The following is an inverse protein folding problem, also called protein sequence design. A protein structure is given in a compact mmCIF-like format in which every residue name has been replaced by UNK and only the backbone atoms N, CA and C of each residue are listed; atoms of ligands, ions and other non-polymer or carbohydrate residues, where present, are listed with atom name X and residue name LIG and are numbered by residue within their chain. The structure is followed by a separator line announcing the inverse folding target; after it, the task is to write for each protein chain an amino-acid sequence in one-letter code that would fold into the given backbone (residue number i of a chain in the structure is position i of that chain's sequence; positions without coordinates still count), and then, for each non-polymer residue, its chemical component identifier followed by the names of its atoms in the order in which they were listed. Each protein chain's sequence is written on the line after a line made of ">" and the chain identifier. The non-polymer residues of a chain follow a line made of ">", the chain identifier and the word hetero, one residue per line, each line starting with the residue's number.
data_IF_857098544169
#
_entry.id   IF_857098544169
#
_cell.length_a   1.000
_cell.length_b   1.000
_cell.length_c   1.000
_cell.angle_alpha   90.00
_cell.angle_beta   90.00
_cell.angle_gamma   90.00
#
_symmetry.space_group_name_H-M   'P 1'
#
loop_
_entity.id
_entity.type
_entity.pdbx_description
1 polymer ?
#
# COMPACT_ATOMS: atom_id res chain seq x y z
N UNK A 1 22.21 26.72 4.54
CA UNK A 1 22.36 25.78 4.61
C UNK A 1 21.46 24.86 5.87
N UNK A 2 21.46 23.44 5.18
CA UNK A 2 20.48 22.14 6.26
C UNK A 2 21.67 22.23 7.56
N UNK A 3 21.03 22.75 8.84
CA UNK A 3 21.56 21.89 9.59
C UNK A 3 21.74 20.50 10.14
N UNK A 4 23.15 20.47 10.39
CA UNK A 4 23.59 18.86 10.56
C UNK A 4 22.61 18.12 11.56
N UNK A 5 21.64 18.93 12.40
CA UNK A 5 20.48 18.39 13.13
C UNK A 5 19.47 17.82 12.88
N UNK A 6 19.06 18.58 11.28
CA UNK A 6 18.11 18.20 10.69
C UNK A 6 18.10 17.11 9.75
N UNK A 7 19.53 16.81 9.37
CA UNK A 7 19.78 16.14 8.29
C UNK A 7 19.81 14.94 9.35
N UNK A 8 20.60 14.57 10.24
CA UNK A 8 20.73 13.45 11.38
C UNK A 8 19.37 12.88 11.59
N UNK A 9 17.87 13.77 12.16
CA UNK A 9 16.72 13.45 12.29
C UNK A 9 16.28 12.65 10.73
N UNK A 10 16.33 13.48 10.34
CA UNK A 10 15.26 13.14 8.60
C UNK A 10 15.89 11.59 7.85
N UNK A 11 17.41 11.23 8.25
CA UNK A 11 18.08 9.83 7.90
C UNK A 11 17.67 9.33 8.74
N UNK A 12 17.44 9.10 10.49
CA UNK A 12 17.17 8.12 11.40
C UNK A 12 15.58 7.97 11.01
N UNK A 13 14.61 8.87 10.74
CA UNK A 13 13.71 8.78 10.25
C UNK A 13 13.13 8.21 9.19
N UNK A 14 13.93 8.03 8.00
CA UNK A 14 13.76 7.30 6.85
C UNK A 14 14.47 5.68 7.12
N UNK A 15 15.68 5.54 7.90
CA UNK A 15 15.75 4.19 8.41
C UNK A 15 14.97 3.20 9.15
N UNK A 16 14.06 3.94 10.28
CA UNK A 16 12.87 3.44 11.02
C UNK A 16 11.90 3.38 10.03
N UNK A 17 11.31 4.08 9.01
CA UNK A 17 10.71 4.09 8.27
C UNK A 17 10.80 2.42 7.15
N UNK A 18 12.15 2.50 6.43
CA UNK A 18 12.80 1.38 6.00
C UNK A 18 12.53 0.15 6.66
N UNK A 19 12.88 0.18 8.17
CA UNK A 19 13.22 -1.55 9.10
C UNK A 19 11.62 -1.36 9.06
N UNK A 20 10.40 -0.73 9.29
CA UNK A 20 9.03 -0.72 9.49
C UNK A 20 8.36 -1.36 7.90
N UNK A 21 8.92 -0.95 6.85
CA UNK A 21 8.33 -1.44 6.14
C UNK A 21 8.92 -2.72 5.77
N UNK A 22 10.24 -3.30 5.78
CA UNK A 22 10.89 -4.48 6.04
C UNK A 22 10.16 -5.54 6.61
N UNK A 23 10.21 -5.68 7.92
CA UNK A 23 9.74 -6.06 8.65
C UNK A 23 8.23 -6.50 8.22
N UNK A 24 7.10 -5.36 8.10
CA UNK A 24 6.18 -5.62 7.49
C UNK A 24 5.89 -6.45 6.38
N UNK A 25 7.34 -6.69 5.35
CA UNK A 25 6.92 -7.48 4.07
C UNK A 25 7.37 -9.04 5.24
N UNK A 26 8.47 -9.12 6.05
CA UNK A 26 8.88 -10.30 6.56
C UNK A 26 7.74 -10.61 7.29
N UNK A 27 6.80 -10.17 7.72
CA UNK A 27 5.40 -11.00 8.59
C UNK A 27 4.72 -11.29 7.74
N UNK A 28 4.92 -10.98 6.35
CA UNK A 28 3.44 -11.69 5.39
C UNK A 28 2.22 -10.93 5.30
N UNK A 29 2.64 -9.65 6.21
CA UNK A 29 1.41 -8.27 6.19
C UNK A 29 1.04 -8.11 5.27
N UNK A 30 2.34 -7.19 4.59
CA UNK A 30 2.38 -6.58 3.19
C UNK A 30 2.31 -7.55 2.04
N UNK A 31 1.64 -7.55 1.21
CA UNK A 31 2.04 -8.42 -0.27
C UNK A 31 2.90 -7.90 -0.86
N UNK A 32 4.12 -8.92 -1.65
CA UNK A 32 5.18 -8.88 -2.46
C UNK A 32 4.98 -7.08 -3.32
N UNK A 33 3.89 -7.05 -3.93
CA UNK A 33 3.14 -5.97 -4.70
C UNK A 33 3.61 -4.71 -3.98
N UNK A 34 2.96 -4.33 -2.76
CA UNK A 34 2.74 -3.38 -2.09
C UNK A 34 4.37 -2.76 -1.45
N UNK A 35 4.61 -3.88 -1.11
CA UNK A 35 6.35 -3.94 -0.97
C UNK A 35 7.00 -3.30 -1.81
N UNK A 36 7.26 -3.74 -2.72
CA UNK A 36 7.96 -2.73 -3.70
C UNK A 36 7.61 -1.48 -3.96
N UNK A 37 6.51 -1.42 -4.13
CA UNK A 37 6.28 0.80 -4.05
C UNK A 37 6.82 0.93 -2.77
N UNK A 38 6.59 0.04 -2.13
CA UNK A 38 7.27 1.12 -0.17
C UNK A 38 8.88 1.06 -0.52
N UNK A 39 9.51 -0.28 -1.07
CA UNK A 39 10.71 0.39 -0.57
C UNK A 39 11.20 1.31 -1.97
N UNK A 40 10.83 1.23 -3.17
CA UNK A 40 10.92 1.93 -4.50
C UNK A 40 10.79 3.48 -3.53
N UNK A 41 9.67 3.91 -3.16
CA UNK A 41 9.32 5.33 -2.55
C UNK A 41 10.32 5.62 -1.49
N UNK A 42 10.37 4.82 -0.20
CA UNK A 42 11.46 4.98 0.59
C UNK A 42 12.90 4.52 0.04
N UNK A 43 13.27 4.62 -0.96
CA UNK A 43 14.98 4.73 -1.56
C UNK A 43 15.06 5.53 -1.98
N UNK A 44 13.74 6.17 -2.82
CA UNK A 44 13.94 7.46 -3.46
C UNK A 44 13.97 8.78 -2.66
N UNK A 45 12.96 8.29 -1.50
CA UNK A 45 13.14 9.15 -0.28
C UNK A 45 14.20 9.94 0.23
N UNK A 46 15.33 8.33 0.35
CA UNK A 46 16.74 8.37 1.25
C UNK A 46 17.86 8.99 0.43
N UNK A 47 17.27 8.43 -0.89
CA UNK A 47 18.10 9.58 -2.05
C UNK A 47 17.87 10.99 -1.78
N UNK A 48 16.94 11.19 -1.79
CA UNK A 48 16.69 12.82 -1.95
C UNK A 48 17.39 13.40 -0.88
N UNK A 49 16.98 12.56 0.45
CA UNK A 49 17.74 12.96 1.68
C UNK A 49 19.38 13.06 2.05
N UNK A 50 19.70 11.50 1.18
CA UNK A 50 21.36 12.17 1.24
C UNK A 50 22.04 12.74 0.13
N UNK A 51 21.19 13.23 -1.01
CA UNK A 51 22.58 13.99 -1.65
C UNK A 51 21.24 15.06 -1.97
N UNK A 52 21.36 16.43 -0.81
CA UNK A 52 21.10 17.45 -0.59
C UNK A 52 21.22 18.16 -2.12
N UNK A 53 22.37 18.24 -3.19
CA UNK A 53 22.53 18.40 -4.06
C UNK A 53 21.13 18.20 -5.55
N UNK A 54 21.20 17.25 -5.29
CA UNK A 54 19.92 16.55 -6.06
C UNK A 54 18.98 17.05 -6.07
N UNK A 55 18.16 17.49 -4.47
CA UNK A 55 17.37 17.96 -3.99
C UNK A 55 17.01 19.32 -4.94
N UNK A 56 18.32 20.49 -4.46
CA UNK A 56 18.63 21.53 -4.86
C UNK A 56 18.19 21.97 -6.24
N UNK A 57 18.58 21.02 -7.69
CA UNK A 57 18.20 20.84 -8.41
C UNK A 57 16.84 20.67 -8.88
N UNK A 58 15.93 19.51 -8.44
CA UNK A 58 14.75 19.36 -8.18
C UNK A 58 13.60 20.55 -7.92
N UNK A 59 14.77 21.53 -6.77
CA UNK A 59 14.01 22.52 -6.30
C UNK A 59 13.99 23.78 -7.19
N UNK A 60 14.65 23.91 -7.76
CA UNK A 60 15.15 24.92 -9.04
C UNK A 60 14.06 25.05 -10.11
N UNK A 61 13.68 23.52 -10.56
CA UNK A 61 13.21 23.11 -11.60
C UNK A 61 11.42 23.15 -10.97
N UNK A 62 11.28 23.24 -10.15
CA UNK A 62 9.60 22.85 -9.22
C UNK A 62 9.30 23.59 -9.00
N UNK A 63 10.42 24.90 -8.61
CA UNK A 63 10.38 26.47 -8.13
C UNK A 63 9.75 26.45 -6.44
N UNK A 64 10.21 25.78 -5.96
CA UNK A 64 9.95 25.60 -4.60
C UNK A 64 11.47 26.04 -3.54
N UNK A 65 11.63 27.02 -2.86
CA UNK A 65 12.62 27.82 -2.04
C UNK A 65 13.24 26.84 -1.37
N UNK A 66 12.51 26.09 -0.44
CA UNK A 66 13.27 25.51 0.30
C UNK A 66 12.96 24.01 0.56
N UNK A 67 14.26 23.03 0.15
CA UNK A 67 14.71 21.91 0.10
C UNK A 67 13.77 20.51 0.62
N UNK A 68 13.58 21.31 1.98
CA UNK A 68 12.92 20.56 3.30
C UNK A 68 11.45 20.07 2.63
N UNK A 69 10.73 21.79 1.59
CA UNK A 69 9.26 21.46 1.13
C UNK A 69 9.07 20.73 -0.09
N UNK A 70 10.17 20.26 -0.65
CA UNK A 70 10.00 19.26 -1.72
C UNK A 70 10.32 17.62 -1.17
N UNK A 71 10.85 17.62 -0.35
CA UNK A 71 11.24 16.43 0.22
C UNK A 71 9.54 15.94 0.34
N UNK A 72 9.09 17.36 1.83
CA UNK A 72 7.94 17.01 1.93
C UNK A 72 6.92 16.64 1.23
N UNK A 73 6.52 17.19 0.28
CA UNK A 73 5.39 17.65 -1.11
C UNK A 73 5.59 16.11 -1.52
N UNK A 74 6.79 15.49 -1.93
CA UNK A 74 7.17 14.29 -2.58
C UNK A 74 6.22 13.18 -1.48
N UNK A 75 6.94 13.06 -0.03
CA UNK A 75 6.18 12.43 1.16
C UNK A 75 4.08 12.26 0.98
N UNK A 76 3.96 13.41 1.23
CA UNK A 76 2.23 13.60 0.78
C UNK A 76 2.10 13.59 -0.66
N UNK A 77 2.34 13.28 -1.37
CA UNK A 77 2.08 12.56 -2.59
C UNK A 77 2.24 10.75 -2.77
N UNK A 78 3.31 10.70 -2.12
CA UNK A 78 3.75 9.36 -2.25
C UNK A 78 2.14 8.95 -1.22
N UNK A 79 2.01 9.07 0.11
CA UNK A 79 1.55 9.01 1.07
C UNK A 79 -0.16 8.59 0.53
N UNK A 80 -0.59 9.58 -0.01
CA UNK A 80 -1.79 9.80 -1.03
C UNK A 80 -2.04 8.90 -1.85
N UNK A 81 -1.40 8.47 -2.84
CA UNK A 81 -0.84 7.31 -3.67
C UNK A 81 -1.25 5.73 -3.42
N UNK A 82 -0.83 6.31 -1.92
CA UNK A 82 -0.63 4.51 -0.89
C UNK A 82 -2.09 4.39 -0.30
N UNK A 83 -2.31 5.65 0.24
CA UNK A 83 -4.32 5.72 0.84
C UNK A 83 -4.91 5.18 -0.40
N UNK A 84 -5.13 5.80 -1.49
CA UNK A 84 -5.68 5.53 -2.74
C UNK A 84 -5.87 3.93 -2.90
N UNK A 85 -4.15 3.58 -3.34
CA UNK A 85 -4.21 1.72 -3.43
C UNK A 85 -4.83 0.99 -2.47
N UNK A 86 -4.82 1.30 -1.25
CA UNK A 86 -5.33 0.61 -0.24
C UNK A 86 -7.03 0.66 -0.04
N UNK A 87 -7.49 1.83 -0.71
CA UNK A 87 -8.45 2.03 -0.98
C UNK A 87 -9.34 1.30 -1.91
N UNK A 88 -8.84 1.77 -3.41
CA UNK A 88 -8.79 0.37 -3.97
C UNK A 88 -9.03 -1.29 -4.15
N UNK A 89 -8.05 -2.21 -3.39
CA UNK A 89 -8.01 -2.76 -2.88
C UNK A 89 -9.00 -3.26 -1.69
N UNK A 90 -9.06 -2.63 -0.97
CA UNK A 90 -10.51 -2.39 0.22
C UNK A 90 -11.31 -2.83 -0.77
N UNK A 91 -12.12 -2.40 -1.57
CA UNK A 91 -13.23 -1.92 -2.56
C UNK A 91 -13.32 -3.50 -3.16
N UNK A 92 -12.21 -3.76 -3.94
CA UNK A 92 -12.29 -4.89 -5.16
C UNK A 92 -12.17 -6.03 -3.57
N UNK A 93 -11.45 -6.26 -2.67
CA UNK A 93 -11.80 -7.74 -1.69
C UNK A 93 -13.27 -7.28 -1.13
N UNK A 94 -14.07 -6.37 -0.91
CA UNK A 94 -15.23 -6.18 -0.32
C UNK A 94 -16.01 -6.94 -1.82
N UNK A 95 -15.64 -6.57 -2.83
CA UNK A 95 -16.17 -6.97 -3.88
C UNK A 95 -16.58 -8.22 -4.12
N UNK A 96 -15.16 -8.61 -3.79
CA UNK A 96 -15.10 -10.00 -4.51
C UNK A 96 -16.09 -11.07 -2.95
N UNK A 97 -15.92 -10.58 -2.27
CA UNK A 97 -16.56 -11.30 -0.90
C UNK A 97 -17.81 -11.64 -0.87
N UNK A 98 -18.60 -10.53 -1.25
CA UNK A 98 -20.17 -10.44 -1.55
C UNK A 98 -20.30 -11.40 -2.86
N UNK A 99 -19.46 -11.32 -3.65
CA UNK A 99 -19.56 -12.26 -4.99
C UNK A 99 -19.84 -13.97 -4.50
N UNK A 100 -18.88 -13.80 -3.75
CA UNK A 100 -18.46 -15.33 -2.79
C UNK A 100 -19.89 -15.63 -2.06
N UNK A 101 -20.11 -14.56 -1.27
CA UNK A 101 -21.49 -15.19 -0.35
C UNK A 101 -22.92 -15.66 -1.43
N UNK A 102 -22.81 -14.11 -2.40
CA UNK A 102 -23.91 -14.83 -3.38
C UNK A 102 -23.87 -15.93 -3.95
N UNK A 103 -22.46 -16.34 -4.78
CA UNK A 103 -22.23 -17.66 -5.31
C UNK A 103 -22.89 -19.06 -4.35
N UNK A 104 -22.28 -18.89 -2.66
CA UNK A 104 -22.65 -19.50 -1.68
C UNK A 104 -23.91 -20.08 -1.84
N UNK A 105 -24.88 -18.95 -1.74
CA UNK A 105 -26.35 -18.92 -1.30
C UNK A 105 -27.15 -19.61 -2.31
N UNK A 106 -26.55 -19.71 -3.74
CA UNK A 106 -27.29 -20.28 -5.06
C UNK A 106 -27.05 -21.44 -4.97
N UNK A 107 -25.80 -22.06 -5.12
CA UNK A 107 -25.11 -23.62 -4.64
C UNK A 107 -25.68 -24.18 -3.32
N UNK A 108 -25.75 -23.69 -2.03
CA UNK A 108 -26.69 -23.93 -1.23
C UNK A 108 -28.55 -24.15 -1.64
N UNK A 109 -28.89 -23.93 -2.34
CA UNK A 109 -30.44 -23.83 -2.73
C UNK A 109 -29.92 -24.88 -3.56
N UNK A 110 -29.35 -24.81 -4.58
CA UNK A 110 -29.41 -25.76 -5.87
C UNK A 110 -28.72 -27.20 -4.55
N UNK A 111 -28.25 -27.24 -4.09
CA UNK A 111 -28.19 -28.97 -3.20
C UNK A 111 -29.26 -28.81 -2.42
N UNK A 112 -29.92 -28.14 -1.93
CA UNK A 112 -30.93 -28.33 -1.06
C UNK A 112 -32.47 -28.84 -1.99
N UNK A 113 -32.29 -28.32 -3.31
CA UNK A 113 -33.27 -28.76 -4.74
C UNK A 113 -33.19 -30.47 -4.87
N UNK A 114 -31.47 -30.75 -4.95
CA UNK A 114 -31.33 -32.18 -5.30
C UNK A 114 -31.70 -32.78 -4.30
N UNK A 115 -30.96 -32.33 -2.60
CA UNK A 115 -31.68 -33.18 -1.47
C UNK A 115 -33.23 -33.71 -1.55
N UNK A 116 -33.81 -32.87 -2.30
CA UNK A 116 -35.69 -33.20 -1.96
C UNK A 116 -36.19 -34.21 -2.84
N UNK A 117 -35.29 -34.02 -4.27
CA UNK A 117 -35.34 -34.68 -5.83
C UNK A 117 -35.12 -35.63 -5.33
N UNK A 118 -33.77 -36.43 -4.51
CA UNK A 118 -33.58 -37.57 -4.26
C UNK A 118 -34.59 -37.84 -2.83
N UNK A 119 -34.69 -37.28 -2.69
CA UNK A 119 -35.46 -38.05 -0.95
C UNK A 119 -37.20 -38.19 -2.14
N UNK A 120 -37.40 -37.77 -2.97
CA UNK A 120 -39.12 -38.06 -3.24
C UNK A 120 -38.74 -39.76 -4.28
N UNK A 121 -37.84 -39.52 -5.31
CA UNK A 121 -37.02 -40.66 -5.27
C UNK A 121 -37.14 -41.75 -5.00
N UNK A 122 -36.56 -41.33 -3.52
CA UNK A 122 -36.53 -42.68 -2.34
C UNK A 122 -38.14 -43.00 -2.21
N UNK A 123 -38.90 -42.47 -1.99
CA UNK A 123 -40.05 -42.64 -1.08
C UNK A 123 -41.16 -43.28 -2.41
N UNK A 124 -40.58 -43.57 -3.88
CA UNK A 124 -41.50 -44.39 -4.83
C UNK A 124 -40.63 -45.72 -5.19
#
# INVERSE_FOLDING_TARGET
>A
MISLKLQFTIILAALLLLIIVIRGVRSGQLQLKHSLLWLFLGTMNLLFALFPSVTLYFTRLIGIELPVNAIFLTSIVVAYLLILQLSINGSINELKKRMLAQKLSILEEEVRELKQQVEKIRKL
#
